data_IF_779562202677
#
_entry.id   IF_779562202677
#
_cell.length_a   1.000
_cell.length_b   1.000
_cell.length_c   1.000
_cell.angle_alpha   90.00
_cell.angle_beta   90.00
_cell.angle_gamma   90.00
#
_symmetry.space_group_name_H-M   'P 1'
#
loop_
_entity.id
_entity.type
_entity.pdbx_description
1 polymer ?
#
# COMPACT_ATOMS: atom_id res chain seq x y z
N UNK A 1 -15.96 23.46 0.78
CA UNK A 1 -16.42 22.44 0.14
C UNK A 1 -16.53 22.56 -1.13
N UNK A 2 -17.29 23.16 -1.76
CA UNK A 2 -17.43 23.09 -3.04
C UNK A 2 -15.87 23.86 -4.34
N UNK A 3 -15.64 24.86 -3.36
CA UNK A 3 -13.93 25.51 -3.66
C UNK A 3 -13.00 23.48 -3.90
N UNK A 4 -13.14 23.43 -2.92
CA UNK A 4 -12.15 22.19 -2.67
C UNK A 4 -12.45 21.23 -3.45
N UNK A 5 -13.75 20.65 -4.07
CA UNK A 5 -13.82 19.63 -4.52
C UNK A 5 -13.72 20.12 -6.27
N UNK A 6 -14.30 21.13 -6.54
CA UNK A 6 -13.89 21.86 -7.89
C UNK A 6 -12.88 21.89 -8.47
N UNK A 7 -11.84 21.78 -7.46
CA UNK A 7 -10.42 21.47 -7.99
C UNK A 7 -9.83 20.15 -8.31
N UNK A 8 -10.66 19.23 -7.51
CA UNK A 8 -9.98 17.84 -7.69
C UNK A 8 -11.27 17.28 -8.52
N UNK A 9 -12.48 17.30 -8.89
CA UNK A 9 -13.41 16.68 -9.33
C UNK A 9 -13.36 16.10 -10.97
N UNK A 10 -12.90 15.21 -11.90
CA UNK A 10 -12.86 14.88 -13.00
C UNK A 10 -14.10 14.84 -13.37
N UNK A 11 -15.59 14.93 -12.57
CA UNK A 11 -16.72 15.04 -12.96
C UNK A 11 -17.18 16.11 -13.60
N UNK A 12 -18.97 16.31 -13.75
CA UNK A 12 -19.72 17.27 -13.85
C UNK A 12 -20.03 17.60 -11.80
N UNK A 13 -19.90 18.61 -11.14
CA UNK A 13 -20.61 19.48 -10.12
C UNK A 13 -21.99 19.94 -9.92
N UNK A 14 -22.49 19.24 -9.52
CA UNK A 14 -24.16 19.97 -9.13
C UNK A 14 -24.17 20.74 -8.08
N UNK A 15 -25.28 21.38 -8.18
CA UNK A 15 -25.28 22.14 -6.63
C UNK A 15 -27.22 22.71 -6.68
N UNK A 16 -27.89 22.42 -5.09
CA UNK A 16 -29.32 22.32 -5.67
C UNK A 16 -28.99 22.66 -3.66
N UNK A 17 -28.82 24.13 -3.45
CA UNK A 17 -29.22 24.33 -1.73
C UNK A 17 -30.58 24.63 -1.75
N UNK A 18 -30.89 24.64 -0.62
CA UNK A 18 -32.04 25.04 0.02
C UNK A 18 -32.38 26.64 -0.57
N UNK A 19 -33.98 27.46 -0.72
CA UNK A 19 -33.93 28.55 -0.37
C UNK A 19 -33.81 29.18 0.48
N UNK A 20 -32.45 29.39 1.07
CA UNK A 20 -32.12 29.59 2.50
C UNK A 20 -32.00 28.94 3.51
N UNK A 21 -32.23 29.31 5.12
CA UNK A 21 -32.24 28.36 6.22
C UNK A 21 -33.91 28.04 6.16
N UNK A 22 -34.33 27.19 7.32
CA UNK A 22 -35.86 27.25 7.70
C UNK A 22 -35.96 28.07 8.67
N UNK A 23 -36.93 29.23 8.79
CA UNK A 23 -37.27 29.94 10.03
C UNK A 23 -37.68 29.20 10.95
N UNK A 24 -38.62 30.08 12.00
CA UNK A 24 -38.99 29.33 13.27
C UNK A 24 -40.13 28.68 13.07
N UNK A 25 -41.35 28.67 11.94
CA UNK A 25 -42.11 28.43 11.65
C UNK A 25 -41.85 26.77 10.83
N UNK A 26 -40.23 26.83 10.24
CA UNK A 26 -40.03 25.76 9.07
C UNK A 26 -40.16 26.46 8.15
N UNK A 27 -40.85 27.50 7.47
CA UNK A 27 -40.59 27.87 6.42
C UNK A 27 -39.18 28.51 5.54
N UNK A 28 -39.43 28.59 4.30
CA UNK A 28 -37.96 29.26 3.59
C UNK A 28 -38.40 30.55 3.17
N UNK A 29 -37.46 31.60 3.30
CA UNK A 29 -37.78 32.77 3.10
C UNK A 29 -36.62 33.33 1.83
N UNK A 30 -35.68 32.65 1.89
CA UNK A 30 -35.13 33.02 0.82
C UNK A 30 -35.98 33.66 -0.63
N UNK A 31 -35.43 34.39 -1.07
CA UNK A 31 -35.72 35.40 -2.11
C UNK A 31 -35.40 34.99 -3.69
N UNK A 32 -36.10 34.69 -4.98
CA UNK A 32 -35.54 33.98 -6.04
C UNK A 32 -34.34 34.52 -6.49
N UNK A 33 -34.63 36.15 -6.16
CA UNK A 33 -33.43 37.23 -7.13
C UNK A 33 -32.06 37.07 -5.74
N UNK A 34 -32.15 36.42 -4.69
CA UNK A 34 -31.25 36.49 -3.86
C UNK A 34 -30.67 35.07 -4.20
N UNK A 35 -31.38 34.32 -3.84
CA UNK A 35 -30.62 32.57 -4.45
C UNK A 35 -30.05 32.82 -5.54
N UNK A 36 -30.46 33.26 -6.80
CA UNK A 36 -29.68 33.18 -7.85
C UNK A 36 -28.24 34.13 -8.07
N UNK A 37 -28.37 35.01 -7.34
CA UNK A 37 -27.06 36.07 -7.05
C UNK A 37 -25.89 35.24 -6.53
N UNK A 38 -26.69 34.44 -5.00
CA UNK A 38 -25.56 33.50 -4.65
C UNK A 38 -24.87 32.23 -4.84
N UNK A 39 -25.78 31.72 -6.06
CA UNK A 39 -25.49 30.77 -7.26
C UNK A 39 -24.97 31.23 -8.35
N UNK A 40 -24.91 32.43 -8.41
CA UNK A 40 -24.20 32.96 -9.81
C UNK A 40 -22.46 33.36 -9.19
N UNK A 41 -22.20 33.58 -7.84
CA UNK A 41 -20.70 33.47 -7.63
C UNK A 41 -20.33 32.50 -7.67
N UNK A 42 -20.68 31.23 -7.18
CA UNK A 42 -20.25 29.88 -7.56
C UNK A 42 -19.64 29.51 -9.18
N UNK A 43 -20.65 29.88 -9.96
CA UNK A 43 -20.64 29.82 -11.32
C UNK A 43 -19.60 30.82 -11.84
N UNK A 44 -19.41 31.79 -11.16
CA UNK A 44 -18.26 33.04 -11.51
C UNK A 44 -16.81 32.50 -11.52
N UNK A 45 -16.66 31.59 -10.55
CA UNK A 45 -15.79 31.17 -9.79
C UNK A 45 -15.30 29.82 -10.45
N UNK A 46 -15.97 29.57 -11.20
CA UNK A 46 -16.18 28.43 -12.12
C UNK A 46 -16.34 26.99 -11.12
N UNK A 47 -16.70 27.02 -10.26
CA UNK A 47 -16.97 26.15 -9.28
C UNK A 47 -18.31 24.55 -9.47
N UNK A 48 -18.82 25.35 -10.54
CA UNK A 48 -20.34 24.22 -11.10
C UNK A 48 -20.51 23.94 -12.46
N UNK A 49 -21.44 22.90 -12.75
CA UNK A 49 -21.75 22.55 -13.60
C UNK A 49 -23.26 22.69 -13.86
N UNK A 50 -23.86 22.07 -13.03
CA UNK A 50 -25.68 21.73 -12.95
C UNK A 50 -25.69 22.12 -11.51
N UNK A 51 -27.00 23.48 -12.07
CA UNK A 51 -27.58 24.11 -10.53
C UNK A 51 -28.71 23.64 -10.69
N UNK A 52 -29.49 23.22 -9.44
CA UNK A 52 -30.40 22.93 -9.39
C UNK A 52 -31.26 23.94 -7.95
N UNK A 53 -32.37 23.50 -7.35
CA UNK A 53 -32.87 23.73 -5.69
C UNK A 53 -33.21 22.70 -5.45
N UNK A 54 -33.39 23.03 -3.88
CA UNK A 54 -34.13 21.76 -2.78
C UNK A 54 -35.13 22.43 -1.77
N UNK A 55 -35.13 22.34 -1.01
CA UNK A 55 -36.26 22.54 0.21
C UNK A 55 -36.34 24.10 0.25
N UNK A 56 -37.45 24.27 -0.23
CA UNK A 56 -38.35 26.08 -0.47
C UNK A 56 -37.88 26.30 -2.01
N UNK A 57 -37.65 25.84 -2.86
CA UNK A 57 -37.52 26.23 -3.63
C UNK A 57 -38.68 26.28 -4.80
N UNK A 58 -39.04 27.48 -5.56
CA UNK A 58 -40.36 27.77 -6.02
C UNK A 58 -39.83 27.61 -7.76
N UNK A 59 -40.52 27.15 -8.04
CA UNK A 59 -40.89 27.43 -10.05
C UNK A 59 -39.93 29.12 -10.56
N UNK A 60 -40.34 29.94 -9.76
CA UNK A 60 -39.59 31.61 -9.74
C UNK A 60 -38.27 31.41 -9.51
N UNK A 61 -37.83 30.35 -8.03
CA UNK A 61 -36.90 30.24 -8.33
C UNK A 61 -35.81 30.08 -9.33
N UNK A 62 -36.09 28.82 -9.90
CA UNK A 62 -35.45 28.43 -11.15
C UNK A 62 -35.80 29.74 -12.26
N UNK A 63 -36.68 29.77 -12.33
CA UNK A 63 -36.50 31.07 -13.25
C UNK A 63 -35.45 32.28 -13.22
N UNK A 64 -35.70 32.42 -12.11
CA UNK A 64 -34.19 33.68 -11.52
C UNK A 64 -33.03 33.07 -12.01
N UNK A 65 -32.59 31.95 -11.34
CA UNK A 65 -31.69 31.52 -11.50
C UNK A 65 -31.56 30.91 -13.69
N UNK A 66 -32.34 30.46 -14.01
CA UNK A 66 -32.12 30.64 -15.19
C UNK A 66 -31.94 31.50 -16.17
N UNK A 67 -32.49 32.62 -15.53
CA UNK A 67 -32.32 34.11 -16.32
C UNK A 67 -31.47 34.08 -15.94
N UNK A 68 -30.86 34.28 -14.87
CA UNK A 68 -29.38 35.17 -14.20
C UNK A 68 -28.74 34.15 -14.90
N UNK A 69 -27.95 33.05 -15.55
CA UNK A 69 -27.20 31.95 -15.76
C UNK A 69 -27.33 32.01 -16.99
N UNK A 70 -27.74 32.17 -18.22
CA UNK A 70 -28.53 32.13 -19.49
C UNK A 70 -26.95 32.11 -20.10
N UNK A 71 -26.36 33.06 -19.91
CA UNK A 71 -25.09 33.05 -20.68
C UNK A 71 -23.58 32.82 -19.74
N UNK A 72 -23.65 32.33 -18.62
CA UNK A 72 -22.36 31.71 -18.46
C UNK A 72 -21.79 30.19 -18.96
N UNK A 73 -21.23 30.27 -18.62
CA UNK A 73 -19.72 29.37 -18.91
C UNK A 73 -19.60 28.07 -17.71
N UNK A 74 -19.97 27.00 -18.26
CA UNK A 74 -19.86 25.77 -16.76
C UNK A 74 -18.49 25.66 -16.65
N UNK A 75 -17.80 25.05 -15.20
CA UNK A 75 -16.59 24.98 -14.95
C UNK A 75 -16.13 24.00 -16.00
N UNK A 76 -14.99 24.51 -16.33
CA UNK A 76 -14.28 22.85 -17.01
C UNK A 76 -13.62 22.08 -16.03
N UNK A 77 -13.96 20.97 -16.01
CA UNK A 77 -13.45 19.84 -15.84
C UNK A 77 -12.32 19.96 -15.88
N UNK A 78 -11.22 19.71 -14.70
CA UNK A 78 -9.83 19.67 -14.66
C UNK A 78 -9.54 18.01 -15.51
N UNK A 79 -7.88 18.08 -15.93
CA UNK A 79 -7.52 17.18 -16.43
C UNK A 79 -7.46 16.27 -15.42
N UNK A 80 -7.51 15.39 -15.94
CA UNK A 80 -7.27 13.69 -14.74
C UNK A 80 -5.91 13.77 -13.54
N UNK A 81 -5.96 13.93 -12.77
CA UNK A 81 -4.63 13.98 -12.17
C UNK A 81 -4.29 12.31 -11.84
N UNK A 82 -3.10 12.02 -12.07
CA UNK A 82 -2.51 11.03 -12.16
C UNK A 82 -1.74 10.06 -10.63
N UNK A 83 -2.12 11.27 -9.59
CA UNK A 83 -1.65 10.91 -8.21
C UNK A 83 -2.36 9.51 -7.87
N UNK A 84 -1.08 8.74 -6.80
CA UNK A 84 -1.86 7.68 -6.74
C UNK A 84 -2.56 8.08 -5.12
N UNK A 85 -3.87 7.44 -4.92
CA UNK A 85 -4.61 7.61 -3.83
C UNK A 85 -4.68 6.94 -3.25
N UNK A 86 -4.74 6.42 -1.86
CA UNK A 86 -5.68 5.56 -0.95
C UNK A 86 -6.22 5.97 0.24
N UNK A 87 -7.22 5.25 0.67
CA UNK A 87 -7.70 6.17 2.06
C UNK A 87 -8.15 4.96 3.16
N UNK A 88 -8.22 5.58 4.38
CA UNK A 88 -8.92 4.26 5.80
C UNK A 88 -9.96 6.07 5.57
N UNK A 89 -9.73 6.74 6.98
CA UNK A 89 -10.93 7.46 6.96
C UNK A 89 -10.05 9.12 6.53
N UNK A 90 -9.00 8.33 6.49
CA UNK A 90 -7.67 9.69 6.04
C UNK A 90 -7.14 9.55 4.69
N UNK A 91 -7.10 10.16 3.76
CA UNK A 91 -6.38 9.98 2.42
C UNK A 91 -5.33 10.09 2.71
N UNK A 92 -4.58 8.96 1.95
CA UNK A 92 -3.05 8.55 1.79
C UNK A 92 -2.70 9.22 0.25
N UNK A 93 -2.01 9.63 -0.11
CA UNK A 93 -1.16 10.47 -1.15
C UNK A 93 -0.42 9.82 -1.51
N UNK A 94 -0.10 9.33 -2.61
CA UNK A 94 1.49 8.76 -3.19
C UNK A 94 1.72 9.40 -4.53
N UNK A 95 3.02 10.96 -3.63
CA UNK A 95 3.20 11.28 -5.09
C UNK A 95 4.93 11.36 -5.31
N UNK A 96 5.52 12.40 -5.85
CA UNK A 96 6.83 12.19 -5.63
C UNK A 96 7.39 12.78 -4.38
N UNK A 97 6.64 13.55 -3.72
CA UNK A 97 7.06 13.89 -2.47
C UNK A 97 6.94 12.93 -1.21
N UNK A 98 6.20 12.09 -1.49
CA UNK A 98 5.99 11.35 -0.28
C UNK A 98 6.90 10.62 -0.02
N UNK A 99 7.49 9.79 0.97
CA UNK A 99 8.75 9.20 1.79
C UNK A 99 7.75 7.80 0.97
N UNK A 100 8.77 6.72 1.62
CA UNK A 100 8.70 5.22 1.57
C UNK A 100 7.16 5.04 2.10
N UNK A 101 6.32 4.49 1.45
CA UNK A 101 5.29 3.78 2.29
C UNK A 101 5.31 2.53 3.38
N UNK A 102 4.93 2.43 4.73
CA UNK A 102 5.42 1.35 5.49
C UNK A 102 4.23 0.61 5.20
N UNK A 103 3.87 -0.77 5.30
CA UNK A 103 2.94 -1.37 4.95
C UNK A 103 3.00 -2.54 6.16
N UNK A 104 2.46 -2.33 7.60
CA UNK A 104 2.69 -3.13 8.29
C UNK A 104 2.48 -4.37 8.42
N UNK A 105 3.16 -5.79 8.62
CA UNK A 105 2.97 -7.23 8.11
C UNK A 105 2.33 -7.45 9.26
N UNK A 106 1.92 -7.32 10.31
CA UNK A 106 2.03 -8.25 11.69
C UNK A 106 0.38 -8.79 12.14
N UNK A 107 -0.61 -7.78 11.13
CA UNK A 107 -1.86 -8.68 11.21
C UNK A 107 -2.11 -9.41 10.28
N UNK A 108 -1.12 -10.21 9.99
CA UNK A 108 -1.19 -11.24 8.82
C UNK A 108 -0.82 -12.73 9.64
N UNK A 109 -1.83 -13.94 9.51
CA UNK A 109 -1.81 -15.13 10.36
C UNK A 109 -0.40 -15.55 9.84
N UNK A 110 -0.28 -15.65 8.66
CA UNK A 110 0.27 -16.72 8.35
C UNK A 110 2.12 -15.88 8.55
N UNK A 111 2.29 -14.55 8.83
CA UNK A 111 3.59 -13.80 9.12
C UNK A 111 3.76 -13.78 10.66
N UNK A 112 2.64 -13.87 11.38
CA UNK A 112 2.49 -13.32 12.74
C UNK A 112 2.12 -14.30 14.02
N UNK A 113 3.29 -15.45 13.99
CA UNK A 113 2.62 -16.45 15.06
C UNK A 113 1.63 -15.69 16.41
N UNK A 114 2.04 -14.82 16.84
CA UNK A 114 1.30 -14.13 18.18
C UNK A 114 -0.14 -13.68 17.40
N UNK A 115 -0.61 -13.09 16.34
CA UNK A 115 -1.70 -12.76 15.79
C UNK A 115 -2.63 -13.73 14.85
N UNK A 116 -2.05 -15.20 15.02
CA UNK A 116 -2.03 -16.45 13.82
C UNK A 116 -2.60 -17.11 15.36
N UNK A 117 -2.44 -16.90 16.59
CA UNK A 117 -3.15 -17.41 17.80
C UNK A 117 -4.08 -16.60 18.41
N UNK A 118 -4.22 -15.26 18.24
CA UNK A 118 -5.36 -14.63 19.00
C UNK A 118 -6.80 -14.76 17.81
N UNK A 119 -6.27 -14.47 16.64
CA UNK A 119 -7.44 -14.84 16.13
C UNK A 119 -7.84 -16.50 16.29
N UNK A 120 -7.00 -17.50 15.94
CA UNK A 120 -7.74 -18.73 16.58
C UNK A 120 -8.48 -18.88 17.96
N UNK A 121 -7.54 -18.03 18.91
CA UNK A 121 -8.64 -18.19 20.24
C UNK A 121 -9.73 -17.19 20.22
N UNK A 122 -10.15 -16.63 19.42
CA UNK A 122 -11.15 -15.38 18.92
C UNK A 122 -10.80 -14.16 20.28
N UNK A 123 -9.55 -13.85 20.18
CA UNK A 123 -9.35 -12.91 21.26
C UNK A 123 -9.21 -11.55 20.50
N UNK A 124 -10.16 -11.26 19.97
CA UNK A 124 -10.26 -10.16 19.08
C UNK A 124 -9.95 -8.61 19.59
N UNK A 125 -9.97 -8.29 20.90
CA UNK A 125 -9.44 -7.13 21.28
C UNK A 125 -7.97 -7.00 21.19
N UNK A 126 -7.07 -7.80 21.63
CA UNK A 126 -5.89 -8.45 21.70
C UNK A 126 -5.05 -8.07 20.22
N UNK A 127 -6.17 -8.80 19.17
CA UNK A 127 -5.75 -8.96 17.94
C UNK A 127 -5.64 -7.55 17.41
N UNK A 128 -6.85 -6.62 17.68
CA UNK A 128 -6.82 -4.96 17.38
C UNK A 128 -6.02 -4.06 17.84
N UNK A 129 -5.27 -4.69 18.74
CA UNK A 129 -3.96 -4.00 19.79
C UNK A 129 -2.52 -4.06 18.75
N UNK A 130 -2.52 -5.54 18.01
CA UNK A 130 -1.25 -5.60 16.51
C UNK A 130 -1.72 -4.93 16.03
N UNK A 131 -3.11 -4.49 15.34
CA UNK A 131 -3.41 -3.53 14.21
C UNK A 131 -3.10 -2.03 15.06
N UNK A 132 -3.04 -1.66 15.91
CA UNK A 132 -3.28 -0.13 16.75
C UNK A 132 -1.75 0.01 16.76
N UNK A 133 -0.63 -1.15 17.56
CA UNK A 133 0.74 -0.96 17.76
C UNK A 133 1.72 -0.59 16.68
N UNK A 134 1.10 -1.26 15.13
CA UNK A 134 1.80 -0.79 13.57
C UNK A 134 1.32 0.24 13.36
N UNK A 135 0.37 0.71 13.29
CA UNK A 135 0.00 2.28 13.39
C UNK A 135 0.45 3.16 13.73
N UNK A 136 0.71 2.94 15.08
CA UNK A 136 1.53 3.58 16.19
C UNK A 136 2.66 3.61 15.96
N UNK A 137 3.53 2.98 15.50
CA UNK A 137 4.97 2.62 15.35
C UNK A 137 5.20 3.36 13.65
N UNK A 138 4.10 3.71 12.77
CA UNK A 138 4.12 4.25 11.31
C UNK A 138 4.10 3.81 10.66
N UNK A 139 3.01 2.61 10.35
CA UNK A 139 2.49 2.18 9.24
C UNK A 139 1.70 3.02 8.71
N UNK A 140 1.78 3.06 7.38
CA UNK A 140 0.69 3.85 6.90
C UNK A 140 -0.46 3.06 6.05
N UNK A 141 -0.09 1.95 6.21
CA UNK A 141 -1.11 0.68 5.58
C UNK A 141 -0.97 -0.32 6.44
N UNK A 142 -1.62 -0.96 6.54
CA UNK A 142 -1.91 -2.14 7.44
C UNK A 142 -2.29 -3.62 6.46
N UNK A 143 -1.62 -4.41 5.97
CA UNK A 143 -1.77 -5.83 5.84
C UNK A 143 -2.30 -6.99 6.45
N UNK A 144 -3.69 -7.00 6.13
CA UNK A 144 -4.73 -8.08 6.62
C UNK A 144 -5.07 -9.87 6.00
N UNK A 145 -4.19 -10.30 6.73
CA UNK A 145 -4.56 -11.79 6.26
C UNK A 145 -4.82 -12.96 6.96
N UNK A 146 -6.05 -13.50 6.93
CA UNK A 146 -6.56 -14.38 7.62
C UNK A 146 -6.48 -15.85 6.90
N UNK A 147 -5.18 -16.35 6.09
CA UNK A 147 -5.22 -17.62 5.52
C UNK A 147 -4.59 -18.65 6.51
N UNK A 148 -5.50 -19.36 6.75
CA UNK A 148 -5.00 -20.45 7.51
C UNK A 148 -6.20 -21.41 7.78
N UNK A 149 -5.71 -22.39 7.43
CA UNK A 149 -5.75 -23.83 7.41
C UNK A 149 -7.19 -24.04 8.16
N UNK A 150 -7.21 -23.82 9.19
CA UNK A 150 -7.95 -24.19 10.44
C UNK A 150 -8.98 -22.75 10.44
N UNK A 151 -9.17 -21.73 9.80
CA UNK A 151 -10.15 -21.24 9.89
C UNK A 151 -10.82 -21.46 8.89
N UNK A 152 -12.24 -20.18 9.50
CA UNK A 152 -13.20 -19.96 7.78
C UNK A 152 -12.65 -18.48 7.36
N UNK A 153 -11.52 -18.35 6.67
CA UNK A 153 -10.99 -17.56 6.38
C UNK A 153 -12.04 -16.23 5.72
N UNK A 154 -12.95 -16.44 5.17
CA UNK A 154 -14.02 -15.48 4.26
C UNK A 154 -14.65 -14.69 5.91
N UNK A 155 -15.11 -15.78 6.98
CA UNK A 155 -15.90 -14.63 8.23
C UNK A 155 -14.76 -14.26 9.12
N UNK A 156 -13.79 -14.64 8.72
CA UNK A 156 -12.38 -14.08 9.92
C UNK A 156 -12.45 -12.48 8.99
N UNK A 157 -12.10 -12.44 7.97
CA UNK A 157 -11.70 -11.49 7.44
C UNK A 157 -12.88 -10.42 7.57
N UNK A 158 -14.50 -11.10 7.17
CA UNK A 158 -15.59 -9.87 7.41
C UNK A 158 -15.46 -9.55 9.05
N UNK A 159 -15.67 -10.40 9.75
CA UNK A 159 -15.58 -10.22 11.40
C UNK A 159 -14.37 -9.20 11.82
N UNK A 160 -12.93 -9.37 11.34
CA UNK A 160 -11.85 -8.49 11.31
C UNK A 160 -12.55 -7.16 11.69
N UNK A 161 -12.55 -6.97 9.96
CA UNK A 161 -12.50 -6.05 9.19
C UNK A 161 -13.80 -5.03 9.87
N UNK A 162 -15.23 -5.35 10.45
CA UNK A 162 -16.26 -4.76 10.97
C UNK A 162 -15.49 -4.37 12.61
N UNK A 163 -14.78 -4.97 13.06
CA UNK A 163 -14.53 -4.59 14.33
C UNK A 163 -13.15 -3.60 13.89
N UNK A 164 -12.22 -3.50 13.22
CA UNK A 164 -11.56 -3.14 12.72
C UNK A 164 -11.77 -0.73 12.68
N UNK A 165 -13.04 -1.09 11.95
CA UNK A 165 -13.54 0.15 11.01
C UNK A 165 -14.57 0.74 12.48
N UNK A 166 -14.29 0.12 13.82
CA UNK A 166 -15.00 0.60 14.63
C UNK A 166 -13.57 1.71 15.73
N UNK A 167 -12.53 1.25 14.83
CA UNK A 167 -11.74 2.05 16.20
C UNK A 167 -10.82 2.83 15.41
N UNK A 168 -11.04 4.00 15.40
CA UNK A 168 -10.92 5.69 14.43
C UNK A 168 -9.46 5.45 14.34
N UNK A 169 -8.57 5.08 15.52
CA UNK A 169 -6.83 4.92 15.64
C UNK A 169 -6.10 4.14 14.57
N UNK A 170 -7.17 3.26 14.46
CA UNK A 170 -6.83 2.07 13.34
C UNK A 170 -7.02 2.52 12.14
N UNK A 171 -8.53 2.94 11.48
CA UNK A 171 -9.16 2.42 10.40
C UNK A 171 -9.09 4.30 9.62
N UNK A 172 -8.17 4.75 10.32
CA UNK A 172 -7.52 6.36 9.79
C UNK A 172 -6.82 6.34 8.77
N UNK A 173 -5.92 4.36 8.38
CA UNK A 173 -5.17 4.30 7.37
C UNK A 173 -5.76 3.18 6.32
N UNK A 174 -5.39 3.60 5.34
CA UNK A 174 -5.95 2.42 3.80
C UNK A 174 -5.84 0.73 4.95
N UNK A 175 -6.35 -0.17 4.40
CA UNK A 175 -6.17 -1.30 4.66
C UNK A 175 -5.81 -2.04 3.19
N UNK A 176 -4.57 -2.85 3.20
CA UNK A 176 -4.34 -3.79 2.30
C UNK A 176 -4.71 -5.41 2.89
N UNK A 177 -5.70 -5.83 1.81
CA UNK A 177 -6.67 -6.84 1.83
C UNK A 177 -5.48 -8.11 1.19
N UNK A 178 -5.07 -8.86 2.22
CA UNK A 178 -4.01 -10.06 1.51
C UNK A 178 -4.60 -11.67 1.16
N UNK A 179 -4.89 -12.39 0.39
CA UNK A 179 -5.28 -13.57 0.60
C UNK A 179 -4.91 -14.51 -0.85
N UNK A 180 -4.34 -15.64 -0.65
CA UNK A 180 -4.30 -16.14 -1.79
C UNK A 180 -5.67 -16.84 -2.57
N UNK A 181 -6.72 -16.45 -1.60
CA UNK A 181 -7.70 -17.23 -2.08
C UNK A 181 -8.87 -15.94 -2.57
N UNK A 182 -9.17 -15.53 -3.57
CA UNK A 182 -10.08 -14.52 -4.36
C UNK A 182 -11.39 -14.23 -3.63
N UNK A 183 -12.08 -15.43 -2.90
CA UNK A 183 -13.51 -15.59 -2.19
C UNK A 183 -13.06 -14.06 -0.74
N UNK A 184 -11.69 -14.52 -0.08
CA UNK A 184 -11.40 -14.03 1.15
C UNK A 184 -11.30 -12.43 0.75
N UNK A 185 -10.83 -12.13 -0.53
CA UNK A 185 -10.35 -10.66 -0.83
C UNK A 185 -11.39 -10.41 -1.17
N UNK A 186 -12.46 -10.61 -2.42
CA UNK A 186 -13.99 -10.33 -2.15
C UNK A 186 -15.17 -10.01 -1.03
N UNK A 187 -14.77 -10.84 -0.11
CA UNK A 187 -15.71 -10.72 1.44
C UNK A 187 -15.37 -9.57 1.96
N UNK A 188 -14.10 -8.74 1.89
CA UNK A 188 -13.17 -7.58 2.42
C UNK A 188 -13.07 -6.78 1.63
N UNK A 189 -13.26 -6.71 0.56
CA UNK A 189 -13.52 -5.89 -0.03
C UNK A 189 -15.26 -5.41 0.04
N UNK A 190 -15.71 -6.47 -0.10
CA UNK A 190 -17.33 -5.78 0.25
C UNK A 190 -17.87 -5.00 2.17
N UNK A 191 -16.73 -5.30 3.01
CA UNK A 191 -16.81 -4.72 4.35
C UNK A 191 -16.21 -3.25 4.36
N UNK A 192 -14.72 -3.02 3.62
CA UNK A 192 -14.40 -1.92 3.34
C UNK A 192 -14.46 -0.52 3.39
N UNK A 193 -14.52 0.32 3.44
CA UNK A 193 -14.49 1.61 3.67
C UNK A 193 -13.46 2.45 3.31
N UNK A 194 -13.31 3.98 2.21
CA UNK A 194 -12.25 4.37 1.64
C UNK A 194 -11.95 3.15 0.39
N UNK A 195 -10.48 3.63 -0.09
CA UNK A 195 -9.95 2.91 -1.21
C UNK A 195 -8.84 2.14 -1.08
N UNK A 196 -9.10 0.81 -0.76
CA UNK A 196 -7.97 -0.23 -0.21
C UNK A 196 -7.32 -0.63 -1.49
N UNK A 197 -6.11 -1.56 -0.70
CA UNK A 197 -5.39 -2.18 -1.65
C UNK A 197 -5.92 -3.41 -1.67
N UNK A 198 -5.24 -4.45 -2.75
CA UNK A 198 -5.82 -5.80 -2.87
C UNK A 198 -4.33 -6.37 -3.30
N UNK A 199 -3.92 -7.40 -2.47
CA UNK A 199 -3.05 -8.03 -2.67
C UNK A 199 -3.36 -9.72 -2.96
N UNK A 200 -2.74 -10.24 -3.50
CA UNK A 200 -2.43 -9.52 -5.29
C UNK A 200 -3.15 -10.19 -6.59
N UNK A 201 -3.18 -10.00 -7.59
CA UNK A 201 -3.48 -10.42 -9.04
C UNK A 201 -2.12 -10.78 -9.37
N UNK A 202 -1.97 -11.79 -10.64
CA UNK A 202 -1.36 -11.77 -11.17
C UNK A 202 -1.49 -12.89 -12.44
N UNK A 203 -0.93 -13.07 -13.85
CA UNK A 203 -0.99 -13.89 -14.50
C UNK A 203 -0.65 -15.74 -14.29
N UNK A 204 -0.54 -15.92 -13.26
CA UNK A 204 -0.81 -17.70 -12.74
C UNK A 204 -1.59 -18.61 -13.45
N UNK A 205 -2.95 -17.81 -13.47
CA UNK A 205 -4.14 -18.62 -13.73
C UNK A 205 -4.10 -18.44 -15.16
N UNK A 206 -3.54 -17.37 -15.66
CA UNK A 206 -3.61 -17.15 -17.17
C UNK A 206 -4.70 -15.56 -17.13
N UNK A 207 -4.50 -15.72 -18.37
CA UNK A 207 -4.93 -14.13 -18.91
C UNK A 207 -6.62 -14.00 -18.39
N UNK A 208 -7.34 -14.59 -18.66
CA UNK A 208 -8.81 -14.19 -18.30
C UNK A 208 -8.98 -14.13 -16.64
N UNK A 209 -8.44 -14.81 -15.84
CA UNK A 209 -9.06 -14.87 -14.72
C UNK A 209 -8.23 -13.53 -13.98
N UNK A 210 -6.79 -13.06 -14.78
CA UNK A 210 -6.47 -12.02 -14.69
C UNK A 210 -7.17 -10.68 -15.06
N UNK A 211 -7.78 -10.95 -15.82
CA UNK A 211 -9.05 -9.48 -16.29
C UNK A 211 -10.23 -9.84 -15.30
N UNK A 212 -10.71 -10.77 -14.74
CA UNK A 212 -11.81 -11.03 -13.89
C UNK A 212 -11.52 -10.46 -12.93
N UNK A 213 -10.43 -10.44 -12.21
CA UNK A 213 -9.90 -10.28 -11.02
C UNK A 213 -9.47 -8.78 -10.81
N UNK A 214 -9.12 -8.24 -12.39
CA UNK A 214 -8.87 -6.73 -12.04
C UNK A 214 -9.82 -5.69 -12.33
N UNK A 215 -10.87 -5.91 -13.31
CA UNK A 215 -12.45 -5.95 -13.36
C UNK A 215 -13.01 -5.67 -11.77
N UNK A 216 -12.90 -6.92 -11.08
CA UNK A 216 -13.38 -7.09 -9.68
C UNK A 216 -12.77 -5.89 -9.00
N UNK A 217 -11.67 -5.80 -8.74
CA UNK A 217 -10.98 -4.56 -8.15
C UNK A 217 -11.10 -3.26 -8.42
N UNK A 218 -11.51 -3.18 -9.88
CA UNK A 218 -11.61 -1.59 -10.34
C UNK A 218 -13.24 -1.48 -10.12
N UNK A 219 -13.98 -2.21 -10.22
CA UNK A 219 -15.54 -2.27 -9.77
C UNK A 219 -15.74 -1.75 -8.10
N UNK A 220 -15.15 -2.26 -7.41
CA UNK A 220 -14.91 -2.39 -6.07
C UNK A 220 -14.31 -0.38 -5.61
N UNK A 221 -13.21 -0.09 -6.49
CA UNK A 221 -12.49 1.04 -6.71
C UNK A 221 -11.07 1.19 -5.74
N UNK A 222 -10.86 -0.52 -5.76
CA UNK A 222 -9.37 -0.42 -4.98
C UNK A 222 -8.13 -0.39 -5.92
N UNK A 223 -6.93 -0.05 -5.48
CA UNK A 223 -5.56 -0.63 -6.02
C UNK A 223 -5.90 -1.34 -6.12
N UNK A 224 -4.37 -2.12 -6.91
CA UNK A 224 -4.16 -3.46 -6.85
C UNK A 224 -2.51 -3.90 -6.80
N UNK A 225 -1.70 -4.97 -6.12
CA UNK A 225 -0.89 -5.29 -6.11
C UNK A 225 -0.50 -6.22 -6.87
N UNK A 226 0.29 -6.38 -8.19
CA UNK A 226 0.34 -7.15 -9.64
C UNK A 226 2.05 -8.29 -8.90
N UNK A 227 1.46 -9.23 -8.65
CA UNK A 227 2.42 -9.58 -8.54
C UNK A 227 3.53 -10.30 -9.57
N UNK A 228 4.59 -10.14 -9.96
CA UNK A 228 4.47 -10.91 -11.09
C UNK A 228 5.34 -12.33 -11.10
N UNK A 229 3.92 -12.85 -11.73
CA UNK A 229 3.91 -14.72 -11.73
C UNK A 229 3.15 -14.37 -13.01
N UNK A 230 3.18 -15.62 -14.22
CA UNK A 230 2.73 -16.16 -15.31
C UNK A 230 2.43 -17.34 -14.80
N UNK A 231 1.82 -17.65 -16.27
CA UNK A 231 2.09 -19.15 -16.56
C UNK A 231 2.95 -20.41 -15.90
N UNK A 232 4.24 -19.52 -16.84
CA UNK A 232 5.70 -20.09 -16.76
C UNK A 232 6.12 -20.43 -14.87
N UNK A 233 5.77 -19.48 -13.85
CA UNK A 233 5.72 -19.38 -12.46
C UNK A 233 6.22 -18.03 -12.08
N UNK A 234 7.10 -18.04 -11.11
CA UNK A 234 7.33 -16.47 -10.89
C UNK A 234 8.95 -15.98 -11.44
N UNK A 235 8.98 -14.77 -11.30
CA UNK A 235 10.00 -14.08 -12.04
C UNK A 235 10.65 -14.23 -10.88
N UNK A 236 11.80 -14.97 -11.51
CA UNK A 236 12.88 -14.90 -10.57
C UNK A 236 14.36 -13.84 -10.84
N UNK A 237 14.54 -13.71 -12.26
CA UNK A 237 15.56 -13.00 -12.93
C UNK A 237 15.14 -11.54 -13.53
N UNK A 238 16.26 -10.37 -13.60
CA UNK A 238 16.07 -9.58 -14.21
C UNK A 238 15.03 -9.18 -15.30
N UNK A 239 15.24 -10.01 -15.98
CA UNK A 239 14.99 -9.95 -17.56
C UNK A 239 13.06 -11.02 -17.69
N UNK A 240 13.12 -11.69 -16.94
CA UNK A 240 11.35 -11.99 -16.52
C UNK A 240 10.95 -11.01 -15.99
N UNK A 241 11.04 -10.50 -14.58
CA UNK A 241 10.76 -9.29 -14.02
C UNK A 241 10.34 -7.89 -14.77
N UNK A 242 11.34 -7.98 -16.06
CA UNK A 242 11.02 -6.53 -17.11
C UNK A 242 9.54 -7.34 -18.07
N UNK A 243 9.92 -8.22 -18.46
CA UNK A 243 9.32 -8.81 -19.30
C UNK A 243 7.57 -9.21 -18.84
N UNK A 244 7.59 -9.74 -17.98
CA UNK A 244 6.02 -10.05 -17.21
C UNK A 244 5.44 -8.33 -16.28
N UNK A 245 6.14 -7.35 -15.90
CA UNK A 245 5.66 -6.34 -15.45
C UNK A 245 5.09 -5.44 -16.39
N UNK A 246 5.90 -5.48 -17.61
CA UNK A 246 5.08 -4.59 -18.98
C UNK A 246 4.45 -5.53 -19.36
N UNK A 247 3.84 -6.57 -19.51
CA UNK A 247 2.79 -7.45 -20.38
C UNK A 247 1.68 -6.76 -19.06
N UNK A 248 1.73 -7.56 -17.59
CA UNK A 248 0.76 -7.13 -17.07
C UNK A 248 0.02 -5.73 -17.17
N UNK A 249 1.07 -4.69 -16.99
CA UNK A 249 0.93 -3.11 -17.34
C UNK A 249 0.21 -3.07 -18.21
N UNK A 250 0.41 -3.49 -19.62
CA UNK A 250 -0.57 -3.47 -20.99
C UNK A 250 -1.62 -3.33 -21.09
N UNK A 251 -1.82 -5.29 -20.30
CA UNK A 251 -3.36 -5.81 -20.18
C UNK A 251 -4.27 -4.96 -19.65
N UNK A 252 -3.23 -4.37 -17.97
CA UNK A 252 -4.07 -3.46 -17.14
C UNK A 252 -4.98 -2.64 -17.89
N UNK A 253 -3.88 -1.46 -18.63
CA UNK A 253 -4.27 -0.02 -18.86
C UNK A 253 -4.82 -0.06 -19.95
N UNK A 254 -4.30 -0.88 -21.44
CA UNK A 254 -5.05 -1.19 -22.24
C UNK A 254 -6.04 -1.84 -22.83
N UNK A 255 -5.90 -2.99 -22.00
CA UNK A 255 -7.15 -3.70 -22.51
C UNK A 255 -8.22 -3.90 -21.17
N UNK A 256 -8.12 -3.62 -20.18
CA UNK A 256 -9.02 -3.29 -18.84
C UNK A 256 -9.75 -2.04 -18.44
N UNK A 257 -8.64 -0.99 -18.86
CA UNK A 257 -8.74 0.39 -19.07
C UNK A 257 -8.74 0.83 -17.27
N UNK A 258 -7.93 0.15 -16.21
CA UNK A 258 -7.34 -0.17 -15.20
C UNK A 258 -6.60 1.41 -14.82
N UNK A 259 -6.83 2.08 -13.83
CA UNK A 259 -5.99 3.33 -13.63
C UNK A 259 -4.52 3.02 -13.24
N UNK A 260 -3.40 3.36 -14.24
CA UNK A 260 -2.40 3.49 -13.77
C UNK A 260 -1.93 3.56 -12.41
N UNK A 261 -2.23 4.90 -12.20
CA UNK A 261 -1.69 5.30 -10.81
C UNK A 261 -1.83 4.33 -9.59
N UNK A 262 -3.51 3.06 -9.93
CA UNK A 262 -3.61 2.54 -8.91
C UNK A 262 -2.90 1.07 -8.90
N UNK A 263 -2.04 0.87 -9.94
CA UNK A 263 -1.13 -0.33 -10.22
C UNK A 263 0.40 -0.32 -9.20
N UNK A 264 0.19 -1.18 -8.74
CA UNK A 264 1.65 -1.64 -7.39
C UNK A 264 2.11 -2.84 -7.66
N UNK A 265 2.94 -2.82 -8.56
CA UNK A 265 3.88 -3.91 -9.06
C UNK A 265 4.84 -4.48 -8.29
N UNK A 266 4.69 -5.65 -7.73
CA UNK A 266 5.70 -6.42 -6.89
C UNK A 266 6.55 -7.35 -7.60
N UNK A 267 7.88 -7.29 -7.72
CA UNK A 267 8.86 -8.32 -8.83
C UNK A 267 9.21 -9.53 -8.10
N UNK A 268 8.96 -9.37 -6.90
CA UNK A 268 8.66 -10.45 -5.88
C UNK A 268 10.29 -10.59 -5.31
N UNK A 269 10.27 -10.20 -3.92
CA UNK A 269 11.47 -10.18 -3.00
C UNK A 269 11.68 -11.80 -2.52
N UNK A 270 12.77 -12.12 -2.99
CA UNK A 270 13.40 -13.82 -2.45
C UNK A 270 14.83 -13.23 -1.60
N UNK A 271 14.98 -14.72 -1.10
CA UNK A 271 15.53 -14.78 0.34
C UNK A 271 17.00 -14.63 -0.72
N UNK A 272 18.45 -14.15 -0.16
CA UNK A 272 19.38 -14.10 -0.23
C UNK A 272 20.43 -14.70 0.81
N UNK A 273 21.34 -14.99 0.39
CA UNK A 273 22.47 -15.78 0.93
C UNK A 273 21.83 -17.28 1.53
N UNK A 274 20.90 -17.96 0.39
CA UNK A 274 20.65 -19.59 0.96
C UNK A 274 21.61 -20.79 0.63
N UNK A 275 22.98 -20.42 0.05
CA UNK A 275 23.82 -21.03 0.05
C UNK A 275 24.04 -21.90 -1.61
N UNK A 276 22.91 -21.25 -2.56
CA UNK A 276 22.57 -21.67 -3.62
C UNK A 276 23.16 -20.78 -4.56
N UNK A 277 23.92 -20.49 -5.87
CA UNK A 277 24.52 -19.83 -6.69
C UNK A 277 23.67 -19.02 -7.22
N UNK A 278 22.77 -19.78 -7.21
CA UNK A 278 21.65 -19.08 -8.44
C UNK A 278 20.95 -17.67 -7.69
N UNK A 279 20.57 -18.21 -6.51
CA UNK A 279 19.70 -16.97 -5.88
C UNK A 279 20.56 -15.71 -5.40
N UNK A 280 22.25 -15.35 -5.40
CA UNK A 280 23.31 -14.43 -4.99
C UNK A 280 22.27 -12.85 -5.89
N UNK A 281 21.81 -13.26 -7.14
CA UNK A 281 21.29 -11.96 -7.59
C UNK A 281 19.83 -11.86 -7.63
N UNK A 282 19.03 -12.48 -6.29
CA UNK A 282 17.99 -12.32 -6.57
C UNK A 282 17.03 -10.77 -5.90
N UNK A 283 18.22 -10.20 -4.72
CA UNK A 283 18.11 -8.55 -3.95
C UNK A 283 18.41 -7.87 -5.47
N UNK A 284 19.57 -7.68 -5.92
CA UNK A 284 20.22 -7.04 -7.07
C UNK A 284 18.95 -7.22 -8.48
N UNK A 285 18.53 -8.03 -8.98
CA UNK A 285 17.96 -8.00 -10.00
C UNK A 285 16.35 -7.55 -9.34
N UNK A 286 15.89 -7.59 -8.76
CA UNK A 286 14.66 -6.94 -8.03
C UNK A 286 15.21 -5.64 -8.00
N UNK A 287 16.00 -4.65 -7.52
CA UNK A 287 16.09 -3.28 -7.41
C UNK A 287 16.39 -2.98 -8.42
N UNK A 288 17.19 -3.75 -9.57
CA UNK A 288 17.56 -3.08 -11.11
C UNK A 288 16.33 -3.06 -11.75
N UNK A 289 15.51 -3.87 -11.29
CA UNK A 289 13.76 -3.75 -11.49
C UNK A 289 12.64 -3.11 -11.15
N UNK A 290 13.03 -2.56 -10.20
CA UNK A 290 12.31 -0.97 -9.31
C UNK A 290 12.84 0.11 -10.42
N UNK A 291 14.20 -0.08 -10.60
CA UNK A 291 14.62 1.35 -11.61
C UNK A 291 14.01 0.78 -13.05
N UNK A 292 13.82 -0.59 -13.84
CA UNK A 292 13.10 -0.27 -14.90
C UNK A 292 11.63 0.07 -14.66
N UNK A 293 10.95 -0.59 -13.86
CA UNK A 293 9.33 -0.30 -13.43
C UNK A 293 9.44 0.97 -13.73
N UNK A 294 10.06 1.61 -12.32
CA UNK A 294 9.64 3.62 -12.46
C UNK A 294 10.16 4.29 -13.72
N UNK A 295 10.89 3.33 -14.30
CA UNK A 295 11.15 4.79 -15.52
C UNK A 295 10.70 4.25 -17.02
N UNK A 296 9.88 3.03 -17.25
CA UNK A 296 8.92 2.73 -18.45
C UNK A 296 7.77 2.38 -18.02
N UNK A 297 7.33 2.39 -16.78
CA UNK A 297 5.61 2.12 -16.72
C UNK A 297 4.49 3.13 -16.31
N UNK A 298 4.69 4.48 -16.75
CA UNK A 298 4.30 5.35 -16.14
C UNK A 298 2.98 5.38 -15.44
N UNK A 299 3.39 5.92 -14.41
CA UNK A 299 2.18 6.09 -13.10
C UNK A 299 2.05 4.95 -12.14
N UNK A 300 2.18 3.74 -12.91
CA UNK A 300 2.73 2.61 -11.86
C UNK A 300 3.07 2.80 -10.13
N UNK A 301 3.40 2.02 -9.81
CA UNK A 301 4.01 2.26 -8.25
C UNK A 301 4.41 0.75 -7.84
N UNK A 302 5.34 0.56 -7.10
CA UNK A 302 5.78 -0.91 -6.89
C UNK A 302 5.86 -0.80 -5.15
N UNK A 303 5.82 -2.25 -5.19
CA UNK A 303 5.13 -2.79 -3.89
C UNK A 303 6.53 -3.63 -3.68
N UNK A 304 6.92 -4.66 -2.41
CA UNK A 304 7.49 -5.76 -2.05
C UNK A 304 7.43 -6.51 -0.90
N UNK A 305 7.50 -7.17 -0.53
CA UNK A 305 7.43 -8.17 0.99
C UNK A 305 9.00 -7.96 1.02
N UNK A 306 9.56 -7.08 2.06
CA UNK A 306 10.65 -6.54 1.95
C UNK A 306 11.35 -7.83 3.34
N UNK A 307 10.76 -8.07 4.22
CA UNK A 307 11.27 -9.71 4.80
C UNK A 307 11.50 -10.92 4.57
N UNK A 308 10.81 -10.95 3.08
CA UNK A 308 11.64 -12.02 2.49
C UNK A 308 13.05 -12.12 2.69
N UNK A 309 13.69 -10.88 1.79
CA UNK A 309 15.14 -11.45 1.65
C UNK A 309 16.17 -11.31 2.51
N UNK A 310 16.08 -11.84 3.86
CA UNK A 310 16.68 -12.24 4.86
C UNK A 310 15.97 -13.45 5.20
N UNK A 311 15.04 -13.94 4.49
CA UNK A 311 14.53 -15.33 5.07
C UNK A 311 15.35 -16.74 5.78
N UNK A 312 16.73 -16.38 4.78
CA UNK A 312 17.95 -17.58 5.30
C UNK A 312 18.50 -17.37 6.92
N UNK A 313 17.94 -15.84 7.60
CA UNK A 313 18.65 -15.60 8.55
C UNK A 313 17.43 -15.45 9.70
N UNK A 314 16.59 -15.86 9.74
CA UNK A 314 15.47 -16.41 10.67
C UNK A 314 16.03 -16.72 12.26
N UNK A 315 15.99 -16.43 12.89
CA UNK A 315 16.19 -15.81 14.60
C UNK A 315 18.00 -15.11 15.04
N UNK A 316 17.97 -14.57 13.77
CA UNK A 316 19.12 -13.58 13.88
C UNK A 316 18.68 -12.16 13.52
N UNK A 317 17.80 -11.48 14.58
CA UNK A 317 17.23 -10.20 14.24
C UNK A 317 18.51 -9.35 13.90
N UNK A 318 19.47 -9.16 14.76
CA UNK A 318 20.34 -8.21 14.23
C UNK A 318 20.71 -8.13 12.74
N UNK A 319 20.98 -9.32 12.31
CA UNK A 319 21.58 -9.39 10.97
C UNK A 319 20.35 -9.18 9.81
N UNK A 320 19.01 -9.31 10.10
CA UNK A 320 18.23 -9.45 9.18
C UNK A 320 17.45 -7.54 9.57
N UNK A 321 17.60 -7.27 10.48
CA UNK A 321 17.47 -5.85 10.31
C UNK A 321 18.54 -4.85 9.89
N UNK A 322 19.47 -5.35 9.36
CA UNK A 322 20.51 -4.65 8.47
C UNK A 322 20.23 -5.34 7.55
N UNK A 323 19.67 -5.92 6.70
CA UNK A 323 19.65 -6.89 5.52
C UNK A 323 18.08 -6.14 5.07
N UNK A 324 17.17 -5.69 5.41
CA UNK A 324 16.06 -5.02 5.70
C UNK A 324 16.35 -3.08 5.40
N UNK A 325 17.32 -2.79 5.80
CA UNK A 325 17.65 -1.70 5.88
C UNK A 325 18.73 -1.30 4.70
N UNK A 326 19.01 -2.35 4.52
CA UNK A 326 20.25 -2.27 3.41
C UNK A 326 19.56 -2.48 1.74
N UNK A 327 18.87 -3.30 1.89
CA UNK A 327 17.78 -3.61 0.72
C UNK A 327 17.00 -2.15 0.52
N UNK A 328 16.00 -1.72 1.56
CA UNK A 328 15.29 -0.65 0.91
C UNK A 328 15.84 0.21 0.83
N UNK A 329 17.37 0.76 1.13
CA UNK A 329 18.03 1.74 1.30
C UNK A 329 18.42 1.92 -0.76
N UNK A 330 18.81 0.60 -1.35
CA UNK A 330 19.22 1.04 -2.61
C UNK A 330 17.58 0.85 -3.50
N UNK A 331 16.73 0.10 -2.75
CA UNK A 331 15.52 -0.47 -3.93
C UNK A 331 14.58 0.90 -4.02
N UNK A 332 14.56 1.51 -2.42
CA UNK A 332 13.76 2.79 -2.72
C UNK A 332 14.75 3.76 -3.62
N UNK A 333 16.01 3.82 -3.70
CA UNK A 333 16.65 4.73 -4.92
C UNK A 333 16.39 4.46 -5.82
N UNK A 334 15.48 3.13 -6.52
CA UNK A 334 15.79 2.78 -7.79
C UNK A 334 14.36 3.01 -7.84
N UNK A 335 13.42 3.31 -7.03
CA UNK A 335 12.01 3.85 -7.67
C UNK A 335 10.56 2.97 -6.49
N UNK A 336 11.61 1.87 -5.30
CA UNK A 336 10.10 1.05 -4.69
C UNK A 336 9.75 2.45 -3.56
N UNK A 337 8.16 2.11 -3.83
CA UNK A 337 6.88 3.02 -3.84
C UNK A 337 6.65 2.42 -2.01
N UNK A 338 6.38 1.22 -2.08
CA UNK A 338 6.09 0.97 -0.23
C UNK A 338 6.67 -0.65 -0.59
N UNK A 339 6.38 -0.79 0.93
CA UNK A 339 7.04 -2.67 1.11
C UNK A 339 6.39 -2.93 2.33
N UNK A 340 6.18 -3.91 2.51
CA UNK A 340 5.50 -4.92 3.41
C UNK A 340 6.47 -5.17 4.32
N UNK A 341 6.39 -4.49 5.97
CA UNK A 341 7.47 -4.77 6.96
C UNK A 341 6.97 -4.57 8.37
N UNK A 342 7.96 -4.89 9.37
CA UNK A 342 7.73 -4.74 10.31
C UNK A 342 8.44 -3.28 11.12
N UNK A 343 6.84 -2.08 10.83
CA UNK A 343 7.38 -0.89 11.08
C UNK A 343 7.96 -0.38 12.06
N UNK A 344 8.02 -1.82 13.44
CA UNK A 344 9.15 -1.37 14.25
C UNK A 344 9.88 -2.02 14.61
N UNK A 345 10.67 -2.26 13.69
CA UNK A 345 12.04 -3.23 13.53
C UNK A 345 13.20 -2.43 12.41
N UNK A 346 12.34 -1.35 12.23
CA UNK A 346 13.51 -0.92 10.73
C UNK A 346 14.78 0.31 11.50
N UNK A 347 15.52 -0.38 10.88
CA UNK A 347 17.30 0.40 11.39
C UNK A 347 17.00 1.15 10.26
N UNK A 348 17.83 2.81 10.71
CA UNK A 348 17.93 3.86 9.80
C UNK A 348 19.69 2.90 8.78
N UNK A 349 19.89 3.18 7.83
CA UNK A 349 20.69 2.69 7.17
C UNK A 349 22.12 3.13 7.64
N UNK A 350 22.26 4.37 8.27
CA UNK A 350 23.55 5.42 8.62
C UNK A 350 23.99 4.70 10.39
N UNK A 351 22.88 4.12 10.82
CA UNK A 351 23.35 3.66 12.38
C UNK A 351 23.60 1.93 12.34
N UNK A 352 23.31 1.83 10.86
CA UNK A 352 24.16 0.32 10.99
C UNK A 352 25.55 -0.19 11.17
N UNK A 353 26.46 -0.27 12.12
CA UNK A 353 27.47 -1.05 11.97
C UNK A 353 28.13 -0.94 11.07
N UNK A 354 29.32 -0.94 10.78
CA UNK A 354 30.05 -0.12 9.60
C UNK A 354 30.40 -1.38 8.93
N UNK A 355 31.05 -2.58 10.00
CA UNK A 355 31.31 -3.75 9.07
C UNK A 355 30.08 -5.09 8.54
N UNK A 356 29.13 -4.55 9.16
CA UNK A 356 28.15 -5.18 9.05
C UNK A 356 27.10 -4.64 7.57
N UNK A 357 27.39 -3.70 7.68
CA UNK A 357 26.76 -3.13 6.43
C UNK A 357 27.56 -2.86 5.31
N UNK A 358 28.66 -3.34 5.24
CA UNK A 358 29.56 -3.40 4.16
C UNK A 358 29.12 -4.94 3.56
N UNK A 359 28.96 -5.74 4.49
CA UNK A 359 29.20 -7.56 4.91
C UNK A 359 27.66 -7.59 3.49
N UNK A 360 26.58 -6.90 4.70
CA UNK A 360 24.81 -6.89 3.69
C UNK A 360 25.06 -6.01 2.65
N UNK A 361 25.52 -5.06 2.32
CA UNK A 361 25.39 -4.21 0.99
C UNK A 361 26.21 -5.38 0.02
N UNK A 362 27.57 -6.03 0.06
CA UNK A 362 28.21 -7.12 -0.91
C UNK A 362 27.14 -8.09 -0.98
N UNK A 363 26.26 -8.53 0.23
CA UNK A 363 25.43 -9.93 -0.57
C UNK A 363 24.36 -9.44 -1.62
N UNK A 364 23.55 -7.60 -0.85
CA UNK A 364 22.37 -7.42 -1.36
C UNK A 364 22.68 -7.28 -3.28
N UNK A 365 23.76 -6.93 -2.96
CA UNK A 365 24.28 -5.86 -4.22
C UNK A 365 25.25 -7.05 -5.40
N UNK A 366 25.28 -7.86 -5.01
CA UNK A 366 26.37 -9.24 -5.26
C UNK A 366 27.85 -8.93 -5.98
N UNK A 367 28.16 -7.86 -5.03
CA UNK A 367 29.59 -7.51 -5.23
C UNK A 367 30.57 -7.93 -5.32
N UNK A 368 30.75 -9.75 -4.20
CA UNK A 368 31.63 -10.63 -4.30
C UNK A 368 31.19 -11.80 -3.86
N UNK A 369 31.56 -13.13 -4.67
CA UNK A 369 31.26 -14.06 -4.77
C UNK A 369 31.35 -14.47 -3.31
N UNK A 370 32.39 -14.07 -2.30
CA UNK A 370 32.67 -15.01 -1.19
C UNK A 370 31.44 -14.41 0.03
N UNK A 371 30.89 -13.30 -0.10
CA UNK A 371 30.53 -12.28 0.53
C UNK A 371 29.29 -13.27 1.83
N UNK A 372 28.58 -14.17 0.64
CA UNK A 372 27.43 -14.84 1.02
C UNK A 372 28.20 -16.20 1.87
N UNK A 373 29.14 -16.66 1.96
CA UNK A 373 29.71 -17.60 2.85
C UNK A 373 29.79 -17.02 3.97
N UNK A 374 30.43 -16.22 4.12
CA UNK A 374 31.57 -14.95 5.01
C UNK A 374 29.95 -14.37 6.22
N UNK A 375 29.01 -13.93 5.27
CA UNK A 375 27.99 -13.93 5.77
C UNK A 375 26.87 -15.06 6.77
N UNK A 376 27.11 -15.88 6.00
CA UNK A 376 26.67 -17.38 6.70
C UNK A 376 27.53 -18.01 7.77
N UNK A 377 28.86 -17.56 7.96
CA UNK A 377 29.38 -18.18 8.86
C UNK A 377 29.37 -16.97 9.93
N UNK A 378 29.33 -15.82 9.85
CA UNK A 378 28.91 -15.19 11.16
C UNK A 378 27.61 -15.07 11.26
N UNK A 379 26.69 -15.28 10.67
CA UNK A 379 24.97 -15.97 11.34
C UNK A 379 25.33 -16.88 12.38
N UNK A 380 26.31 -18.51 11.93
CA UNK A 380 26.16 -19.31 12.55
C UNK A 380 26.94 -18.94 14.05
N UNK A 381 27.80 -17.83 13.61
CA UNK A 381 28.98 -17.90 15.11
C UNK A 381 28.27 -16.75 16.30
N UNK A 382 27.14 -15.61 15.20
CA UNK A 382 26.31 -15.17 16.00
C UNK A 382 25.31 -15.71 17.22
N UNK A 383 24.74 -17.12 16.16
CA UNK A 383 23.64 -17.89 16.83
C UNK A 383 24.42 -18.58 18.09
N UNK A 384 25.52 -18.98 18.05
CA UNK A 384 26.04 -19.39 19.01
C UNK A 384 26.10 -18.85 20.23
N UNK A 385 26.42 -17.29 19.75
CA UNK A 385 26.90 -16.18 20.90
C UNK A 385 25.27 -15.99 22.06
N UNK A 386 24.39 -15.85 21.25
CA UNK A 386 23.03 -15.62 21.66
C UNK A 386 22.57 -16.74 22.71
N UNK A 387 23.04 -17.76 22.33
CA UNK A 387 22.29 -18.94 23.33
C UNK A 387 23.10 -19.17 24.38
N UNK A 388 24.51 -19.08 24.40
CA UNK A 388 25.61 -18.76 25.70
C UNK A 388 25.38 -17.65 26.40
N UNK A 389 24.36 -16.35 26.21
CA UNK A 389 24.52 -15.51 26.89
C UNK A 389 23.58 -15.64 28.52
N UNK A 390 23.54 -17.05 29.03
CA UNK A 390 22.51 -17.26 30.31
C UNK A 390 23.45 -17.44 31.03
N UNK A 391 25.03 -17.08 30.60
CA UNK A 391 26.22 -17.24 31.89
C UNK A 391 26.49 -15.90 31.81
N UNK A 392 27.19 -14.87 32.89
CA UNK A 392 27.08 -13.65 33.44
C UNK A 392 28.54 -14.24 33.23
N UNK A 393 29.78 -13.48 32.17
CA UNK A 393 30.69 -13.05 32.63
C UNK A 393 31.92 -13.69 31.05
N UNK A 394 32.12 -12.46 30.87
CA UNK A 394 33.55 -12.13 29.64
C UNK A 394 33.07 -11.15 28.49
N UNK A 395 32.92 -10.06 28.96
CA UNK A 395 32.60 -9.21 27.93
C UNK A 395 33.39 -8.41 27.63
N UNK A 396 34.98 -8.39 28.05
CA UNK A 396 36.41 -7.36 27.88
C UNK A 396 37.10 -8.05 27.59
N UNK A 397 37.48 -9.29 27.17
CA UNK A 397 38.92 -9.73 26.44
C UNK A 397 39.16 -10.41 25.00
N UNK A 398 37.65 -10.57 24.38
CA UNK A 398 37.83 -11.56 23.37
C UNK A 398 37.26 -10.53 22.27
N UNK A 399 37.42 -9.27 22.32
CA UNK A 399 37.48 -8.20 21.14
C UNK A 399 38.54 -8.06 20.22
N UNK A 400 39.48 -8.14 21.28
CA UNK A 400 41.28 -7.86 20.40
C UNK A 400 41.58 -9.15 19.52
N UNK A 401 41.20 -10.40 19.05
CA UNK A 401 41.16 -11.47 18.57
C UNK A 401 40.69 -10.81 16.98
N UNK A 402 39.72 -10.47 16.97
CA UNK A 402 39.78 -10.78 15.21
C UNK A 402 39.96 -9.14 14.35
N UNK A 403 41.06 -8.69 14.66
CA UNK A 403 42.14 -7.94 13.68
C UNK A 403 43.28 -9.67 13.12
N UNK A 404 43.05 -9.69 11.26
CA UNK A 404 44.27 -10.70 11.20
C UNK A 404 43.59 -12.23 10.75
N UNK A 405 42.39 -12.05 9.80
CA UNK A 405 43.66 -12.51 8.48
C UNK A 405 42.52 -11.98 7.20
#
# INVERSE_FOLDING_TARGET
HLHSISKIADTAISLHPNAGLPNEMGDYDESPGAMAQLINEFVEDQHINIVGGCCGTTPDHIKAISAKLKDSKPRLIPDRDFTSMLSGLEPLFINNESLFINVGERTNVTGSRKFARLIREKNYEEALDVARDQVESGAQIIDINMDEGMLDSEKEMQHFLKLLATEPNICKVPVMIDSSKWSVIEEGLKILQGKCVVNSISLKEGKEEFYERANLCKKYGAAVVVMLFDENGQADSYERRCEISKRCYELLVNEVNFPPEDIFIDPNVFAVATGLEEHNNYAKDFIDSCKYISTNLPHAKLSGGISNVSFSFRGNDPVREAMHSVFLFHAIKNGLTMGIVNAGQLTVYEDIEPELKLLVEDVILNKNNESTEVIIVINENLSIWTTNTNTNCLRSEERSRWCVV
#
